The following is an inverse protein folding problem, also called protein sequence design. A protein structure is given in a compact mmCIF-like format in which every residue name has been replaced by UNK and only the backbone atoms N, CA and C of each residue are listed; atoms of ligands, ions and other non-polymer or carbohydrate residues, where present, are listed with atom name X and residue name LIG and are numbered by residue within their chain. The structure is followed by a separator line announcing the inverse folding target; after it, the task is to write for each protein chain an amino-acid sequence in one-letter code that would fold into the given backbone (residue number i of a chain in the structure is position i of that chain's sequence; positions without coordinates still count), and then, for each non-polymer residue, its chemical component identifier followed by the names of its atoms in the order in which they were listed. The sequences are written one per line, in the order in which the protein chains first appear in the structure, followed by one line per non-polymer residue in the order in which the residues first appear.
data_IF_108100016100
#
_entry.id   IF_108100016100
#
_cell.length_a   1.000
_cell.length_b   1.000
_cell.length_c   1.000
_cell.angle_alpha   90.00
_cell.angle_beta   90.00
_cell.angle_gamma   90.00
#
_symmetry.space_group_name_H-M   'P 1'
#
loop_
_entity.id
_entity.type
_entity.pdbx_description
1 polymer ?
#
# COMPACT_ATOMS: atom_id res chain seq x y z
N UNK A 1 -5.68 7.43 -19.50
CA UNK A 1 -5.99 7.16 -18.31
C UNK A 1 -4.67 7.21 -17.21
N UNK A 2 -4.61 8.04 -16.41
CA UNK A 2 -3.51 8.11 -16.07
C UNK A 2 -3.19 7.42 -14.61
N UNK A 3 -2.50 6.09 -14.59
CA UNK A 3 -2.72 5.33 -13.29
C UNK A 3 -1.10 6.02 -12.86
N UNK A 4 -1.71 7.42 -11.96
CA UNK A 4 -0.44 8.09 -11.10
C UNK A 4 -0.66 7.48 -9.67
N UNK A 5 -1.70 6.82 -9.32
CA UNK A 5 -2.14 6.96 -7.65
C UNK A 5 -0.99 5.68 -7.09
N UNK A 6 -1.19 4.12 -7.29
CA UNK A 6 -0.23 3.46 -7.05
C UNK A 6 1.58 3.85 -6.83
N UNK A 7 2.23 4.52 -7.85
CA UNK A 7 3.44 5.17 -7.53
C UNK A 7 3.62 5.95 -6.74
N UNK A 8 2.15 7.26 -6.81
CA UNK A 8 2.71 7.95 -5.17
C UNK A 8 2.67 7.36 -4.25
N UNK A 9 1.75 6.25 -3.75
CA UNK A 9 1.81 5.63 -2.52
C UNK A 9 3.30 5.03 -2.67
N UNK A 10 3.60 4.24 -3.06
CA UNK A 10 4.86 3.81 -3.46
C UNK A 10 6.06 4.88 -2.66
N UNK A 11 5.71 5.75 -3.30
CA UNK A 11 6.95 6.85 -3.08
C UNK A 11 7.01 7.69 -1.58
N UNK A 12 5.80 7.21 -1.29
CA UNK A 12 5.28 7.55 0.20
C UNK A 12 6.02 7.10 1.58
N UNK A 13 6.15 5.30 1.01
CA UNK A 13 6.20 4.60 1.56
C UNK A 13 8.12 4.33 1.58
N UNK A 14 8.68 4.88 0.72
CA UNK A 14 10.04 4.93 0.63
C UNK A 14 10.51 5.77 0.97
N UNK A 15 9.93 7.03 1.07
CA UNK A 15 10.14 8.41 1.67
C UNK A 15 10.31 7.67 3.71
N UNK A 16 8.92 7.10 3.90
CA UNK A 16 8.94 6.89 5.19
C UNK A 16 10.63 5.86 5.47
N UNK A 17 10.74 4.79 4.73
CA UNK A 17 11.66 3.83 5.10
C UNK A 17 12.51 4.17 5.29
N UNK A 18 13.10 5.08 4.26
CA UNK A 18 14.49 5.29 3.14
C UNK A 18 15.13 7.16 3.93
N UNK A 19 14.74 7.62 4.13
CA UNK A 19 14.29 8.87 3.91
C UNK A 19 14.31 9.75 5.68
N UNK A 20 12.96 8.73 6.03
CA UNK A 20 12.98 9.67 7.46
C UNK A 20 12.83 8.01 8.69
N UNK A 21 13.26 7.07 8.24
CA UNK A 21 13.53 5.41 8.72
C UNK A 21 12.10 5.51 10.00
N UNK A 22 11.07 6.07 9.54
CA UNK A 22 10.05 6.84 10.76
C UNK A 22 8.90 6.33 10.27
N UNK A 23 7.81 5.41 10.73
CA UNK A 23 6.61 5.31 10.73
C UNK A 23 5.77 6.18 11.14
N UNK A 24 5.84 7.23 10.00
CA UNK A 24 4.61 8.14 10.09
C UNK A 24 3.52 7.78 9.82
N UNK A 25 3.16 6.41 8.60
CA UNK A 25 1.92 6.22 7.73
C UNK A 25 1.27 4.66 8.93
N UNK A 26 1.95 4.69 10.26
CA UNK A 26 1.25 4.22 11.55
C UNK A 26 1.33 2.78 10.71
N UNK A 27 2.35 1.95 10.45
CA UNK A 27 2.07 0.52 10.04
C UNK A 27 2.46 -0.13 11.09
N UNK A 28 2.80 0.08 12.00
CA UNK A 28 2.79 -0.60 13.53
C UNK A 28 1.92 -0.61 14.63
N UNK A 29 1.05 0.73 14.21
CA UNK A 29 -0.11 0.86 14.62
C UNK A 29 -1.13 -0.31 14.33
N UNK A 30 -1.48 -0.42 12.73
CA UNK A 30 -2.43 -1.17 12.17
C UNK A 30 -1.91 -2.90 12.79
N UNK A 31 -0.32 -3.18 12.63
CA UNK A 31 0.23 -4.27 13.27
C UNK A 31 0.03 -4.54 14.47
N UNK A 32 -0.10 -4.09 15.34
CA UNK A 32 -0.44 -3.78 16.51
C UNK A 32 -1.66 -4.25 17.32
N UNK A 33 -2.95 -3.54 16.75
CA UNK A 33 -4.11 -3.80 16.46
C UNK A 33 -4.87 -5.01 15.87
N UNK A 34 -3.93 -5.61 14.92
CA UNK A 34 -4.58 -6.93 14.29
C UNK A 34 -3.76 -8.35 14.80
N UNK A 35 -2.43 -7.88 15.06
CA UNK A 35 -1.58 -9.46 15.52
C UNK A 35 -0.68 -8.80 16.67
N UNK A 36 -1.42 -8.86 17.83
CA UNK A 36 -0.88 -7.86 19.32
C UNK A 36 -0.05 -8.79 20.08
N UNK A 37 0.10 -10.45 19.05
CA UNK A 37 1.26 -11.36 19.75
C UNK A 37 2.05 -11.34 19.13
N UNK A 38 2.54 -10.81 18.07
CA UNK A 38 3.43 -10.53 17.05
C UNK A 38 3.92 -9.50 17.03
N UNK A 39 3.00 -8.30 17.73
CA UNK A 39 3.36 -6.72 17.94
C UNK A 39 4.45 -7.09 19.17
N UNK A 40 3.94 -7.79 20.08
CA UNK A 40 4.41 -8.09 21.15
C UNK A 40 6.28 -8.45 21.44
N UNK A 41 6.55 -8.99 20.50
CA UNK A 41 7.71 -9.92 19.67
C UNK A 41 8.58 -8.25 18.78
N UNK A 42 7.80 -7.51 18.46
CA UNK A 42 8.41 -6.82 17.40
C UNK A 42 8.44 -5.00 18.43
N UNK A 43 7.59 -4.87 19.14
CA UNK A 43 7.36 -3.31 19.52
C UNK A 43 8.87 -2.92 20.01
N UNK A 44 9.33 -3.18 20.64
CA UNK A 44 10.64 -3.03 20.99
C UNK A 44 11.97 -2.42 20.35
N UNK A 45 11.38 -3.00 18.92
CA UNK A 45 12.93 -3.22 17.89
C UNK A 45 11.97 -2.47 16.34
N UNK A 46 11.02 -1.48 16.37
CA UNK A 46 10.36 -2.05 15.66
C UNK A 46 10.66 -0.63 14.86
N UNK A 47 10.87 0.56 15.31
CA UNK A 47 11.85 1.78 14.56
C UNK A 47 13.39 1.04 14.09
N UNK A 48 13.88 -0.13 14.33
CA UNK A 48 15.31 -0.59 13.88
C UNK A 48 14.56 -1.42 12.34
N UNK A 49 13.59 -2.22 12.91
CA UNK A 49 13.16 -3.31 11.68
C UNK A 49 12.60 -2.39 10.61
N UNK A 50 11.41 -1.04 11.32
CA UNK A 50 10.64 -0.55 10.32
C UNK A 50 10.87 -0.24 8.63
N UNK A 51 12.72 0.44 9.04
CA UNK A 51 13.17 0.56 7.68
C UNK A 51 13.14 -0.65 6.52
N UNK A 52 13.38 -1.88 6.70
CA UNK A 52 13.67 -3.17 6.58
C UNK A 52 12.45 -4.05 5.85
N UNK A 53 11.31 -3.55 6.54
CA UNK A 53 9.68 -4.13 6.19
C UNK A 53 9.78 -4.23 4.13
N UNK A 54 9.35 -5.08 4.08
CA UNK A 54 8.75 -5.22 2.61
C UNK A 54 7.65 -5.11 2.78
N UNK A 55 6.99 -3.86 1.75
CA UNK A 55 5.71 -3.47 1.66
C UNK A 55 5.37 -3.57 0.10
N UNK A 56 4.27 -4.21 -0.24
CA UNK A 56 3.77 -4.69 -1.77
C UNK A 56 2.48 -3.85 -1.21
N UNK A 57 2.20 -2.74 -2.56
CA UNK A 57 1.33 -2.09 -2.79
C UNK A 57 0.54 -2.64 -3.85
N UNK A 58 -0.78 -3.04 -3.50
CA UNK A 58 -1.99 -4.06 -4.40
C UNK A 58 -3.19 -2.39 -5.04
N UNK A 59 -3.52 -2.28 -6.03
CA UNK A 59 -4.74 -1.27 -6.23
C UNK A 59 -5.67 -2.14 -7.38
N UNK A 60 -6.91 -2.08 -6.92
CA UNK A 60 -7.80 -3.02 -8.00
C UNK A 60 -8.65 -1.45 -8.63
N UNK A 61 -9.08 -1.10 -9.54
CA UNK A 61 -9.94 -0.38 -10.38
C UNK A 61 -11.34 -1.21 -10.88
N UNK A 62 -12.17 -0.64 -10.37
CA UNK A 62 -13.57 -1.12 -11.44
C UNK A 62 -14.00 -0.01 -12.28
N UNK A 63 -13.97 0.00 -13.54
CA UNK A 63 -14.55 1.15 -14.57
C UNK A 63 -16.20 0.99 -14.25
N UNK A 64 -16.66 1.82 -14.19
CA UNK A 64 -18.32 1.85 -13.74
C UNK A 64 -19.16 2.77 -15.19
N UNK A 65 -17.93 3.76 -15.35
CA UNK A 65 -18.80 4.19 -16.97
C UNK A 65 -19.33 3.35 -17.75
N UNK A 66 -21.16 3.25 -18.24
CA UNK A 66 -21.56 2.99 -19.33
C UNK A 66 -20.83 2.77 -20.30
N UNK A 67 -20.47 3.62 -20.59
CA UNK A 67 -19.93 4.64 -22.04
C UNK A 67 -18.34 3.43 -22.22
N UNK A 68 -17.89 3.86 -21.53
CA UNK A 68 -16.65 2.57 -21.36
C UNK A 68 -16.43 1.01 -21.21
N UNK A 69 -18.08 0.52 -20.73
CA UNK A 69 -18.01 -0.87 -21.26
C UNK A 69 -18.49 -1.58 -22.65
N UNK A 70 -19.39 -0.50 -23.29
CA UNK A 70 -19.51 -0.92 -24.42
C UNK A 70 -18.71 -1.40 -25.65
N UNK A 71 -17.47 -0.68 -25.55
CA UNK A 71 -16.14 -1.09 -26.10
C UNK A 71 -15.52 -1.78 -26.16
N UNK A 72 -15.46 -2.89 -24.83
CA UNK A 72 -15.07 -3.81 -24.14
C UNK A 72 -15.59 -5.09 -24.69
N UNK A 73 -17.07 -4.90 -25.11
CA UNK A 73 -17.81 -6.14 -25.25
C UNK A 73 -18.37 -5.87 -26.75
N UNK A 74 -17.83 -6.09 -27.93
CA UNK A 74 -18.37 -5.59 -29.19
C UNK A 74 -16.89 -5.98 -30.48
N UNK A 75 -16.62 -7.19 -30.07
CA UNK A 75 -15.64 -8.31 -30.84
C UNK A 75 -16.05 -9.19 -30.78
N UNK A 76 -17.20 -9.92 -32.17
CA UNK A 76 -17.24 -10.74 -32.90
C UNK A 76 -18.15 -10.47 -33.69
N UNK A 77 -18.63 -9.86 -35.67
CA UNK A 77 -19.37 -10.54 -36.19
C UNK A 77 -19.79 -12.18 -36.44
#
# INVERSE_FOLDING_TARGET
MHFHKKKRIEQLIETSQRKYKSDFLKFGERLHNEYPLEWRKLADRWEELYPHVEISVFSSGRVTSPELKIDGQGGTR
#
